data_IF_745325496527
#
_entry.id   IF_745325496527
#
_cell.length_a   1.000
_cell.length_b   1.000
_cell.length_c   1.000
_cell.angle_alpha   90.00
_cell.angle_beta   90.00
_cell.angle_gamma   90.00
#
_symmetry.space_group_name_H-M   'P 1'
#
loop_
_entity.id
_entity.type
_entity.pdbx_description
1 polymer ?
#
# COMPACT_ATOMS: atom_id res chain seq x y z
N UNK A 1 -5.62 -14.29 -14.97
CA UNK A 1 -4.69 -15.34 -14.30
C UNK A 1 -3.72 -14.33 -13.74
N UNK A 2 -3.02 -14.31 -12.65
CA UNK A 2 -1.50 -14.22 -12.00
C UNK A 2 -1.64 -14.67 -10.38
N UNK A 3 -2.33 -15.48 -10.21
CA UNK A 3 -2.32 -15.85 -8.92
C UNK A 3 -1.17 -16.92 -8.58
N UNK A 4 -0.14 -16.95 -7.82
CA UNK A 4 1.19 -17.42 -7.31
C UNK A 4 2.65 -16.76 -8.05
N UNK A 5 3.09 -16.04 -7.67
CA UNK A 5 4.47 -16.19 -7.64
C UNK A 5 5.04 -16.85 -6.87
N UNK A 6 5.28 -18.46 -6.79
CA UNK A 6 6.36 -19.19 -5.91
C UNK A 6 7.98 -18.58 -5.47
N UNK A 7 7.65 -18.12 -4.17
CA UNK A 7 9.23 -16.96 -3.59
C UNK A 7 10.12 -18.63 -4.18
N UNK A 8 10.14 -19.32 -4.74
CA UNK A 8 11.58 -20.13 -4.48
C UNK A 8 11.89 -20.51 -6.11
N UNK A 9 11.23 -19.66 -6.73
CA UNK A 9 11.69 -19.51 -8.36
C UNK A 9 12.74 -18.40 -8.31
N UNK A 10 13.68 -19.26 -8.40
CA UNK A 10 14.87 -18.32 -8.21
C UNK A 10 14.90 -18.37 -10.19
N UNK A 11 15.45 -17.20 -10.44
CA UNK A 11 15.46 -16.57 -11.65
C UNK A 11 17.12 -16.32 -11.45
N UNK A 12 17.18 -18.21 -12.61
CA UNK A 12 18.53 -19.15 -12.98
C UNK A 12 19.43 -18.10 -13.76
N UNK A 13 18.05 -18.17 -14.78
CA UNK A 13 18.61 -18.09 -16.25
C UNK A 13 18.81 -16.39 -16.65
N UNK A 14 19.88 -16.23 -17.58
CA UNK A 14 20.40 -14.92 -17.86
C UNK A 14 20.62 -14.65 -19.47
N UNK A 15 20.04 -13.05 -19.55
CA UNK A 15 20.00 -12.90 -21.06
C UNK A 15 20.63 -11.76 -21.33
N UNK A 16 21.88 -11.67 -22.29
CA UNK A 16 22.78 -10.39 -22.46
C UNK A 16 22.10 -9.72 -23.66
N UNK A 17 20.93 -8.88 -23.62
CA UNK A 17 21.47 -7.74 -24.72
C UNK A 17 22.11 -6.52 -25.29
N UNK A 18 22.80 -6.51 -26.04
CA UNK A 18 23.91 -5.12 -26.31
C UNK A 18 23.09 -4.03 -26.45
N UNK A 19 23.61 -2.96 -26.33
CA UNK A 19 23.05 -1.54 -26.25
C UNK A 19 24.07 -0.31 -26.59
N UNK A 20 23.91 0.38 -27.94
CA UNK A 20 24.63 1.80 -27.67
C UNK A 20 24.71 2.80 -26.13
N UNK A 21 26.21 3.71 -26.40
CA UNK A 21 25.69 4.36 -25.15
C UNK A 21 24.75 4.96 -24.72
N UNK A 22 24.06 6.11 -25.57
CA UNK A 22 22.73 6.29 -26.06
C UNK A 22 21.18 5.56 -25.80
N UNK A 23 21.19 4.34 -26.50
CA UNK A 23 20.22 3.53 -26.24
C UNK A 23 19.60 2.89 -24.66
N UNK A 24 21.14 2.56 -24.07
CA UNK A 24 21.14 2.37 -22.52
C UNK A 24 20.90 3.64 -21.49
N UNK A 25 21.18 4.33 -21.89
CA UNK A 25 20.31 6.44 -21.32
C UNK A 25 19.16 6.32 -21.37
N UNK A 26 18.10 6.25 -22.71
CA UNK A 26 17.05 6.39 -23.11
C UNK A 26 16.18 4.90 -21.80
N UNK A 27 16.93 4.30 -22.04
CA UNK A 27 16.31 2.89 -21.41
C UNK A 27 16.10 3.15 -20.23
N UNK A 28 17.67 3.38 -19.29
CA UNK A 28 17.37 3.75 -18.18
C UNK A 28 16.09 4.86 -17.69
N UNK A 29 16.09 6.15 -18.62
CA UNK A 29 15.49 7.31 -18.54
C UNK A 29 14.05 6.30 -18.66
N UNK A 30 13.40 5.46 -19.16
CA UNK A 30 11.79 5.30 -19.12
C UNK A 30 11.83 4.27 -17.83
N UNK A 31 13.10 3.48 -18.19
CA UNK A 31 12.69 2.66 -16.56
C UNK A 31 12.14 3.74 -15.09
N UNK A 32 12.94 4.44 -14.82
CA UNK A 32 12.97 5.57 -13.79
C UNK A 32 11.44 5.91 -14.14
N UNK A 33 11.26 6.63 -15.40
CA UNK A 33 9.65 7.58 -15.59
C UNK A 33 8.50 6.63 -15.31
N UNK A 34 9.17 5.07 -15.88
CA UNK A 34 7.84 4.61 -14.97
C UNK A 34 7.89 3.55 -13.90
N UNK A 35 8.22 3.74 -12.99
CA UNK A 35 8.11 3.36 -12.04
C UNK A 35 9.27 2.44 -11.18
N UNK A 36 9.69 1.65 -12.50
CA UNK A 36 10.53 0.26 -12.27
C UNK A 36 11.47 0.37 -10.82
N UNK A 37 11.94 -0.24 -10.15
CA UNK A 37 12.77 -0.21 -9.37
C UNK A 37 14.49 -0.40 -9.95
N UNK A 38 14.59 -1.38 -11.22
CA UNK A 38 15.38 -1.58 -12.34
C UNK A 38 15.73 -2.17 -13.29
N UNK A 39 15.85 -2.17 -14.16
CA UNK A 39 16.21 -2.12 -15.51
C UNK A 39 15.69 -3.95 -15.98
N UNK A 40 16.57 -4.87 -14.69
CA UNK A 40 15.42 -6.16 -14.79
C UNK A 40 13.94 -6.40 -14.77
N UNK A 41 13.53 -5.33 -13.78
CA UNK A 41 12.10 -5.78 -13.61
C UNK A 41 11.67 -4.99 -14.79
N UNK A 42 12.06 -3.80 -15.48
CA UNK A 42 11.61 -3.05 -16.19
C UNK A 42 11.47 -4.04 -17.84
N UNK A 43 12.62 -4.60 -18.52
CA UNK A 43 13.03 -5.78 -19.11
C UNK A 43 11.69 -6.95 -18.84
N UNK A 44 11.70 -7.18 -18.10
CA UNK A 44 11.03 -8.48 -17.89
C UNK A 44 9.46 -8.13 -17.57
N UNK A 45 9.23 -6.96 -17.77
CA UNK A 45 7.77 -6.33 -17.86
C UNK A 45 7.03 -6.07 -18.85
N UNK A 46 8.33 -5.64 -19.36
CA UNK A 46 8.12 -5.06 -21.12
C UNK A 46 8.17 -6.35 -22.01
N UNK A 47 9.27 -7.42 -21.86
CA UNK A 47 9.22 -8.46 -22.57
C UNK A 47 8.35 -9.68 -22.39
N UNK A 48 7.47 -9.62 -20.87
CA UNK A 48 6.62 -10.62 -21.00
C UNK A 48 5.38 -10.42 -20.03
N UNK A 49 4.97 -9.34 -19.96
CA UNK A 49 4.02 -8.79 -19.48
C UNK A 49 3.67 -8.26 -20.94
N UNK A 50 2.57 -8.17 -21.27
CA UNK A 50 1.17 -7.14 -21.82
C UNK A 50 1.11 -6.19 -21.05
N UNK A 51 1.51 -5.85 -20.40
CA UNK A 51 0.71 -4.77 -19.52
C UNK A 51 1.70 -3.12 -19.33
N UNK A 52 1.09 -2.57 -20.05
CA UNK A 52 1.63 -0.80 -20.40
C UNK A 52 1.15 -0.43 -18.57
N UNK A 53 2.39 -0.01 -17.52
CA UNK A 53 1.82 0.26 -16.57
C UNK A 53 1.70 1.71 -16.52
N UNK A 54 0.38 1.88 -16.72
CA UNK A 54 -0.20 3.72 -16.77
C UNK A 54 0.21 3.95 -15.62
N UNK A 55 1.11 5.08 -15.24
CA UNK A 55 1.47 5.73 -14.13
C UNK A 55 0.25 6.38 -14.12
N UNK A 56 -0.46 6.01 -12.87
CA UNK A 56 -1.75 7.16 -12.51
C UNK A 56 -0.88 8.14 -11.82
N UNK A 57 -1.29 9.49 -12.59
CA UNK A 57 -1.32 10.77 -11.76
C UNK A 57 -1.83 10.89 -11.18
N UNK A 58 -1.54 10.95 -9.65
CA UNK A 58 -2.70 11.29 -8.23
C UNK A 58 -2.05 13.11 -8.06
N UNK A 59 -3.44 13.49 -8.10
CA UNK A 59 -2.90 15.09 -7.45
C UNK A 59 -2.21 14.72 -5.66
N UNK A 60 -1.12 15.81 -5.89
CA UNK A 60 -0.16 15.58 -4.38
C UNK A 60 -1.09 15.57 -3.27
N UNK A 61 -2.58 16.46 -3.53
CA UNK A 61 -3.16 16.53 -2.66
C UNK A 61 -4.06 15.02 -2.36
N UNK A 62 -4.49 14.42 -3.31
CA UNK A 62 -4.60 13.00 -3.14
C UNK A 62 -3.82 11.59 -2.62
N UNK A 63 -2.40 12.14 -3.35
CA UNK A 63 -1.50 11.47 -2.29
C UNK A 63 -1.30 11.77 -0.53
N UNK A 64 -1.80 12.93 -0.21
CA UNK A 64 -1.31 12.99 0.93
C UNK A 64 -2.26 12.63 1.72
N UNK A 65 -3.80 12.86 1.55
CA UNK A 65 -4.48 11.96 1.58
C UNK A 65 -4.84 10.91 1.72
N UNK A 66 -4.58 9.87 1.10
CA UNK A 66 -4.48 8.22 1.35
C UNK A 66 -3.35 8.40 2.47
N UNK A 67 -2.50 9.21 2.16
CA UNK A 67 -1.15 8.56 3.39
C UNK A 67 -1.94 9.00 5.18
N UNK A 68 -2.37 10.08 5.19
CA UNK A 68 -2.98 10.37 6.37
C UNK A 68 -4.25 9.58 6.54
N UNK A 69 -5.13 8.72 5.34
CA UNK A 69 -6.11 7.95 5.88
C UNK A 69 -5.45 6.87 6.29
N UNK A 70 -4.11 5.92 5.82
CA UNK A 70 -3.10 4.53 6.31
C UNK A 70 -2.67 4.96 7.20
N UNK A 71 -2.62 6.70 7.76
CA UNK A 71 -2.04 6.79 9.26
C UNK A 71 -2.83 6.38 10.35
N UNK A 72 -4.09 6.89 10.08
CA UNK A 72 -5.24 7.13 11.02
C UNK A 72 -5.71 5.51 11.42
N UNK A 73 -6.16 4.94 9.96
CA UNK A 73 -6.05 3.51 9.95
C UNK A 73 -4.78 2.23 11.17
N UNK A 74 -3.78 2.76 10.76
CA UNK A 74 -2.61 2.16 11.59
C UNK A 74 -3.23 2.12 13.29
N UNK A 75 -3.31 3.71 12.95
CA UNK A 75 -3.66 3.98 14.82
C UNK A 75 -4.84 3.84 15.16
N UNK A 76 -5.77 3.34 14.31
CA UNK A 76 -6.95 2.23 14.65
C UNK A 76 -6.91 0.99 14.96
N UNK A 77 -6.13 0.40 14.49
CA UNK A 77 -5.17 -1.19 14.53
C UNK A 77 -4.22 -1.65 15.77
N UNK A 78 -3.72 -0.21 15.75
CA UNK A 78 -2.98 -0.30 17.22
C UNK A 78 -3.81 0.33 18.19
N UNK A 79 -4.47 0.52 18.70
CA UNK A 79 -6.10 0.64 19.70
C UNK A 79 -6.50 -0.80 20.03
N UNK A 80 -6.85 -1.22 18.51
CA UNK A 80 -7.82 -2.47 18.55
C UNK A 80 -6.85 -3.80 19.43
N UNK A 81 -6.03 -3.32 18.38
CA UNK A 81 -4.76 -4.58 19.25
C UNK A 81 -4.59 -4.72 21.02
N UNK A 82 -4.49 -3.25 21.16
CA UNK A 82 -4.09 -2.70 22.88
C UNK A 82 -5.19 -3.23 23.76
N UNK A 83 -6.74 -3.45 23.09
CA UNK A 83 -8.12 -3.22 23.71
C UNK A 83 -8.01 -5.04 23.41
N UNK A 84 -7.92 -5.88 22.64
CA UNK A 84 -7.78 -7.04 22.31
C UNK A 84 -6.32 -8.20 23.20
N UNK A 85 -5.24 -7.25 23.30
CA UNK A 85 -4.45 -8.28 24.63
C UNK A 85 -4.99 -7.55 25.61
N UNK A 86 -5.05 -6.73 26.65
CA UNK A 86 -6.28 -6.51 27.24
C UNK A 86 -7.23 -6.77 28.21
N UNK A 87 -8.24 -7.38 27.08
CA UNK A 87 -9.21 -8.42 27.36
C UNK A 87 -8.88 -9.81 27.09
N UNK A 88 -7.36 -10.51 26.47
CA UNK A 88 -6.93 -11.65 26.40
C UNK A 88 -6.06 -12.26 27.54
N UNK A 89 -5.60 -10.88 28.17
CA UNK A 89 -5.19 -11.12 29.40
C UNK A 89 -5.41 -11.13 30.86
N UNK A 90 -6.67 -11.16 30.87
CA UNK A 90 -7.74 -10.64 32.14
C UNK A 90 -9.04 -12.29 31.73
N UNK A 91 -8.48 -13.00 32.49
CA UNK A 91 -9.15 -14.24 32.60
C UNK A 91 -10.69 -14.07 33.52
N UNK A 92 -11.40 -12.89 33.77
CA UNK A 92 -12.38 -13.14 34.14
C UNK A 92 -13.59 -11.89 33.60
N UNK A 93 -14.62 -12.07 33.21
CA UNK A 93 -15.36 -11.44 32.15
C UNK A 93 -15.71 -9.95 32.33
N UNK A 94 -15.09 -9.02 32.57
CA UNK A 94 -16.07 -7.46 32.95
C UNK A 94 -14.77 -6.88 32.24
N UNK A 95 -14.90 -6.17 31.45
CA UNK A 95 -14.57 -4.64 30.47
C UNK A 95 -14.50 -3.66 31.38
N UNK A 96 -13.12 -3.32 32.07
CA UNK A 96 -12.99 -2.28 33.06
C UNK A 96 -13.71 -0.79 31.87
N UNK A 97 -13.63 -0.47 33.04
CA UNK A 97 -13.79 1.25 32.54
C UNK A 97 -12.64 2.16 31.41
N UNK A 98 -11.33 1.41 31.89
CA UNK A 98 -10.34 1.89 30.94
C UNK A 98 -10.64 1.23 29.56
N UNK A 99 -10.82 0.41 29.45
CA UNK A 99 -11.28 -0.82 28.15
C UNK A 99 -12.43 -0.32 27.35
N UNK A 100 -13.69 0.08 27.93
CA UNK A 100 -14.68 0.72 27.32
C UNK A 100 -13.93 2.83 27.24
N UNK A 101 -13.62 2.94 27.63
CA UNK A 101 -13.17 4.63 27.38
C UNK A 101 -12.20 4.55 25.78
N UNK A 102 -11.33 3.38 25.73
CA UNK A 102 -11.10 2.51 24.89
C UNK A 102 -11.47 2.57 23.84
N UNK A 103 -12.46 1.70 23.83
CA UNK A 103 -13.65 1.27 22.89
C UNK A 103 -14.21 3.13 22.18
N UNK A 104 -14.46 3.66 23.28
CA UNK A 104 -15.07 4.81 23.00
C UNK A 104 -13.96 5.73 21.80
N UNK A 105 -12.74 5.95 21.95
CA UNK A 105 -12.03 6.60 21.28
C UNK A 105 -11.48 5.78 20.10
N UNK A 106 -11.74 4.32 19.88
CA UNK A 106 -11.59 3.85 18.76
C UNK A 106 -12.91 4.45 18.10
N UNK A 107 -14.20 4.13 18.42
CA UNK A 107 -15.58 4.37 17.84
C UNK A 107 -15.59 5.99 17.03
N UNK A 108 -15.21 6.51 17.89
CA UNK A 108 -14.38 8.35 18.08
C UNK A 108 -13.82 8.46 16.25
N UNK A 109 -12.57 7.53 16.26
CA UNK A 109 -11.65 8.28 15.39
C UNK A 109 -12.00 6.57 13.75
N UNK A 110 -13.28 6.42 14.29
CA UNK A 110 -13.48 5.45 13.19
C UNK A 110 -14.56 6.61 12.87
N UNK A 111 -15.83 6.99 13.06
CA UNK A 111 -16.60 8.45 13.09
C UNK A 111 -15.76 9.15 12.09
N UNK A 112 -14.77 9.66 12.72
CA UNK A 112 -14.17 10.55 11.33
C UNK A 112 -13.29 10.29 10.84
N UNK A 113 -13.05 9.02 10.50
CA UNK A 113 -12.07 8.50 9.35
C UNK A 113 -13.55 8.39 8.29
N UNK A 114 -14.70 7.79 8.14
CA UNK A 114 -15.63 7.51 7.69
C UNK A 114 -16.55 8.80 7.41
N UNK A 115 -16.59 9.70 8.05
CA UNK A 115 -17.20 11.32 7.47
C UNK A 115 -15.89 11.77 6.53
N UNK A 116 -14.74 11.84 6.81
CA UNK A 116 -13.81 11.82 5.65
C UNK A 116 -13.93 11.61 4.51
N UNK A 117 -13.85 9.94 4.53
CA UNK A 117 -14.08 9.30 3.66
C UNK A 117 -15.77 9.80 2.88
N UNK A 118 -16.19 10.03 3.43
CA UNK A 118 -17.85 10.56 3.03
C UNK A 118 -17.81 11.78 1.92
N UNK A 119 -17.14 12.88 2.87
CA UNK A 119 -16.92 14.14 2.34
C UNK A 119 -16.19 13.87 1.01
N UNK A 120 -15.40 12.89 0.72
CA UNK A 120 -14.26 13.07 -0.94
C UNK A 120 -15.44 11.96 -1.74
N UNK A 121 -15.98 10.68 -1.22
CA UNK A 121 -17.12 10.36 -2.15
C UNK A 121 -17.63 11.30 -2.89
N UNK A 122 -18.81 12.13 -2.13
CA UNK A 122 -19.35 13.22 -2.22
C UNK A 122 -19.01 14.23 -3.61
N UNK A 123 -17.50 14.20 -3.23
CA UNK A 123 -16.91 14.97 -4.84
C UNK A 123 -16.51 14.14 -5.73
N UNK A 124 -16.78 13.27 -5.76
CA UNK A 124 -16.63 12.33 -6.90
C UNK A 124 -18.06 12.24 -7.67
N UNK A 125 -19.20 12.97 -7.70
CA UNK A 125 -20.87 12.47 -7.95
C UNK A 125 -20.48 13.74 -8.84
#
# INVERSE_FOLDING_TARGET
MSRYRNPRDKKTEAVRVRFTPMEKKLLRGRCKKEGYKNLSNFFRAKAMRHREIKKIEVSPEFTTLIKSLDFNLNKIGVNLNQVAKQINTKKNDELTSADRHTLDRVQQELKKCFSSLQKYMDLIR
#
